data_IF_147634257447
#
_entry.id   IF_147634257447
#
_cell.length_a   1.000
_cell.length_b   1.000
_cell.length_c   1.000
_cell.angle_alpha   90.00
_cell.angle_beta   90.00
_cell.angle_gamma   90.00
#
_symmetry.space_group_name_H-M   'P 1'
#
loop_
_entity.id
_entity.type
_entity.pdbx_description
1 polymer ?
#
# COMPACT_ATOMS: atom_id res chain seq x y z
N UNK A 1 -2.43 6.65 -8.39
CA UNK A 1 -2.54 5.10 -8.08
C UNK A 1 -1.56 4.59 -7.64
N UNK A 2 -1.85 4.22 -6.47
CA UNK A 2 -0.62 2.79 -6.16
C UNK A 2 -1.21 1.10 -5.88
N UNK A 3 -0.36 0.22 -6.14
CA UNK A 3 -0.61 -0.71 -6.06
C UNK A 3 -0.08 -1.52 -4.62
N UNK A 4 -0.84 -2.34 -4.12
CA UNK A 4 -0.13 -3.36 -2.56
C UNK A 4 -0.60 -4.71 -3.04
N UNK A 5 0.24 -5.69 -3.03
CA UNK A 5 0.02 -6.93 -3.49
C UNK A 5 0.07 -7.60 -2.27
N UNK A 6 -1.05 -8.63 -2.21
CA UNK A 6 -1.47 -9.19 -0.35
C UNK A 6 -1.66 -10.43 -0.91
N UNK A 7 -0.98 -11.45 0.21
CA UNK A 7 -1.31 -12.87 0.18
C UNK A 7 -2.84 -13.23 0.29
N UNK A 8 -3.26 -14.26 -0.35
CA UNK A 8 -4.48 -14.33 -0.13
C UNK A 8 -5.41 -14.31 0.55
N UNK A 9 -4.88 -15.56 1.85
CA UNK A 9 -5.24 -15.14 3.16
C UNK A 9 -5.57 -13.95 3.75
N UNK A 10 -5.42 -12.58 3.43
CA UNK A 10 -5.79 -11.52 3.58
C UNK A 10 -6.90 -10.81 2.86
N UNK A 11 -7.25 -11.61 1.76
CA UNK A 11 -8.66 -11.36 1.06
C UNK A 11 -10.13 -11.31 1.98
N UNK A 12 -9.93 -11.85 2.77
CA UNK A 12 -11.04 -11.01 3.94
C UNK A 12 -11.16 -10.16 4.93
N UNK A 13 -9.88 -9.36 4.69
CA UNK A 13 -9.26 -8.37 5.47
C UNK A 13 -8.29 -7.32 4.57
N UNK A 14 -8.67 -7.09 3.76
CA UNK A 14 -8.00 -5.87 2.45
C UNK A 14 -7.68 -4.65 3.18
N UNK A 15 -8.55 -3.90 3.92
CA UNK A 15 -8.25 -2.46 4.35
C UNK A 15 -7.18 -2.85 5.33
N UNK A 16 -7.46 -3.62 6.57
CA UNK A 16 -6.30 -3.68 7.42
C UNK A 16 -5.02 -4.05 7.30
N UNK A 17 -5.18 -4.98 5.98
CA UNK A 17 -4.01 -5.36 5.67
C UNK A 17 -3.13 -3.94 4.48
N UNK A 18 -3.95 -3.77 4.18
CA UNK A 18 -3.09 -2.22 3.14
C UNK A 18 -2.66 -1.22 4.57
N UNK A 19 -3.45 -1.32 5.32
CA UNK A 19 -3.22 -0.24 6.36
C UNK A 19 -1.81 -0.66 7.40
N UNK A 20 -1.53 -1.99 7.24
CA UNK A 20 -0.45 -2.57 7.99
C UNK A 20 1.01 -2.07 6.91
N UNK A 21 0.59 -2.45 5.94
CA UNK A 21 1.30 -2.16 4.60
C UNK A 21 2.17 -0.60 5.07
N UNK A 22 1.31 0.58 4.74
CA UNK A 22 0.98 1.96 4.96
C UNK A 22 2.08 2.37 6.10
N UNK A 23 1.36 1.84 7.25
CA UNK A 23 2.05 1.86 8.49
C UNK A 23 3.44 1.66 8.28
N UNK A 24 3.98 0.13 7.69
CA UNK A 24 5.16 0.06 7.85
C UNK A 24 6.11 0.85 7.20
N UNK A 25 5.61 1.99 6.73
CA UNK A 25 6.24 2.96 5.80
C UNK A 25 6.61 4.24 6.87
N UNK A 26 6.01 4.15 7.81
CA UNK A 26 5.57 5.74 8.56
C UNK A 26 7.14 5.84 9.14
N UNK A 27 7.50 6.75 9.33
CA UNK A 27 8.89 7.11 9.50
C UNK A 27 10.11 6.78 8.88
N UNK A 28 10.15 6.05 8.06
CA UNK A 28 10.94 5.44 7.24
C UNK A 28 11.27 6.32 5.70
N UNK A 29 12.61 6.55 5.32
CA UNK A 29 12.76 7.25 4.14
C UNK A 29 12.22 6.43 3.11
N UNK A 30 12.04 6.96 2.09
CA UNK A 30 11.40 6.09 0.60
C UNK A 30 11.47 6.84 -0.43
N UNK A 31 12.41 5.75 -1.03
CA UNK A 31 13.45 6.65 -2.20
C UNK A 31 11.96 6.89 -3.42
N UNK A 32 10.95 6.12 -3.29
CA UNK A 32 10.03 6.51 -4.46
C UNK A 32 9.61 7.53 -3.81
N UNK A 33 9.47 8.10 -2.86
CA UNK A 33 8.79 9.21 -2.20
C UNK A 33 9.72 10.54 -1.78
N UNK A 34 11.52 9.86 -2.31
CA UNK A 34 12.32 10.84 -2.08
C UNK A 34 11.94 11.69 -0.46
N UNK A 35 11.85 10.84 0.55
CA UNK A 35 11.70 11.69 2.01
C UNK A 35 10.91 10.42 3.25
N UNK A 36 10.92 10.92 3.91
CA UNK A 36 10.55 10.40 5.08
C UNK A 36 8.76 10.30 5.14
N UNK A 37 8.18 9.15 5.01
CA UNK A 37 6.42 9.47 5.25
C UNK A 37 6.08 9.44 6.35
N UNK A 38 5.58 10.55 6.54
CA UNK A 38 5.34 10.97 8.40
C UNK A 38 3.38 10.23 8.13
N UNK A 39 2.73 10.62 7.72
CA UNK A 39 1.17 10.31 7.82
C UNK A 39 0.55 9.53 6.12
N UNK A 40 -0.18 9.11 6.01
CA UNK A 40 -0.71 8.46 4.91
C UNK A 40 -2.28 8.72 5.11
N UNK A 41 -3.52 9.10 3.86
CA UNK A 41 -4.98 8.77 4.04
C UNK A 41 -5.14 8.13 2.73
N UNK A 42 -5.25 6.42 2.77
CA UNK A 42 -5.90 5.85 1.54
C UNK A 42 -7.08 5.71 0.89
N UNK A 43 -7.86 6.43 0.18
CA UNK A 43 -9.38 6.39 -0.74
C UNK A 43 -8.79 4.77 -1.38
N UNK A 44 -9.82 3.87 -1.37
CA UNK A 44 -10.05 2.38 -2.12
C UNK A 44 -11.26 2.83 -2.86
N UNK A 45 -10.64 2.97 -4.15
CA UNK A 45 -10.91 2.77 -5.16
C UNK A 45 -11.88 1.76 -5.94
N UNK A 46 -11.97 0.25 -5.83
CA UNK A 46 -12.29 -0.74 -6.07
C UNK A 46 -12.12 -1.36 -5.06
N UNK A 47 -12.90 -2.80 -4.78
CA UNK A 47 -12.51 -3.97 -4.15
C UNK A 47 -11.77 -5.22 -4.58
N UNK A 48 -12.01 -4.83 -6.33
CA UNK A 48 -11.75 -5.50 -7.35
C UNK A 48 -10.22 -5.97 -7.33
N UNK A 49 -9.83 -6.98 -6.74
CA UNK A 49 -8.14 -6.92 -6.47
C UNK A 49 -7.61 -7.98 -8.06
N UNK A 50 -6.44 -7.16 -8.80
CA UNK A 50 -6.33 -8.64 -9.85
C UNK A 50 -5.28 -9.70 -9.06
N UNK A 51 -5.31 -10.64 -9.20
CA UNK A 51 -4.58 -11.98 -9.28
C UNK A 51 -3.95 -11.96 -10.40
N UNK A 52 -2.17 -11.97 -9.61
CA UNK A 52 -0.92 -12.23 -10.50
C UNK A 52 -0.78 -13.57 -10.86
N UNK A 53 -0.46 -13.67 -12.27
CA UNK A 53 -0.47 -15.09 -11.93
C UNK A 53 1.26 -15.75 -11.88
N UNK A 54 1.22 -16.74 -11.34
CA UNK A 54 2.92 -17.14 -10.25
C UNK A 54 2.25 -18.25 -9.67
N UNK A 55 3.55 -18.79 -8.80
CA UNK A 55 3.30 -19.98 -8.35
C UNK A 55 2.94 -19.68 -7.00
N UNK A 56 3.43 -18.28 -6.20
CA UNK A 56 2.38 -17.73 -5.45
C UNK A 56 1.68 -17.01 -5.85
N UNK A 57 0.30 -17.41 -5.65
CA UNK A 57 -0.52 -16.53 -5.72
C UNK A 57 -0.49 -15.27 -4.96
N UNK A 58 -0.78 -14.24 -5.50
CA UNK A 58 -1.04 -12.99 -4.72
C UNK A 58 -2.22 -12.15 -5.72
N UNK A 59 -2.78 -11.14 -4.82
CA UNK A 59 -4.15 -10.14 -5.40
C UNK A 59 -3.39 -8.42 -5.22
N UNK A 60 -3.45 -7.89 -6.54
CA UNK A 60 -2.96 -6.48 -6.25
C UNK A 60 -4.24 -5.88 -5.91
N UNK A 61 -4.07 -4.86 -5.00
CA UNK A 61 -5.08 -3.63 -4.32
C UNK A 61 -4.70 -2.38 -4.50
N UNK A 62 -5.70 -1.74 -5.07
CA UNK A 62 -5.41 -0.78 -6.18
C UNK A 62 -6.13 0.41 -5.10
N UNK A 63 -5.52 1.47 -5.00
CA UNK A 63 -6.26 2.66 -4.27
C UNK A 63 -5.49 3.46 -4.12
N UNK A 64 -5.73 5.06 -3.96
CA UNK A 64 -4.76 6.42 -3.90
C UNK A 64 -4.31 6.33 -2.32
N UNK A 65 -3.84 7.38 -2.65
CA UNK A 65 -3.34 8.05 -0.95
C UNK A 65 -2.77 8.97 -0.89
N UNK A 66 -3.07 9.88 -0.31
CA UNK A 66 -2.30 11.15 -0.13
C UNK A 66 -1.21 11.27 1.46
N UNK A 67 0.10 11.24 0.91
CA UNK A 67 0.74 11.38 2.01
C UNK A 67 2.04 12.35 2.08
N UNK A 68 1.60 12.98 3.31
CA UNK A 68 2.46 13.86 3.49
C UNK A 68 4.54 13.12 4.16
N UNK A 69 5.13 14.30 3.43
CA UNK A 69 6.73 13.59 3.85
C UNK A 69 7.32 14.88 3.90
N UNK A 70 8.41 14.33 4.93
CA UNK A 70 9.28 15.51 4.62
C UNK A 70 10.56 15.27 4.10
N UNK A 71 11.19 15.88 3.26
CA UNK A 71 11.69 16.17 2.59
C UNK A 71 13.27 16.83 3.30
N UNK A 72 14.54 16.51 2.98
CA UNK A 72 15.54 16.26 3.38
C UNK A 72 16.60 17.41 2.54
N UNK A 73 16.20 18.97 2.85
CA UNK A 73 17.21 20.04 2.16
C UNK A 73 18.80 19.59 2.59
#
# INVERSE_FOLDING_TARGET
MRVVYLHPSKAKKVEPAVYRELSSLLFKFNEALDGVVLTYEPKFSSNLAKILPGIHPYFGVKFEAKLLNAIRR
#
